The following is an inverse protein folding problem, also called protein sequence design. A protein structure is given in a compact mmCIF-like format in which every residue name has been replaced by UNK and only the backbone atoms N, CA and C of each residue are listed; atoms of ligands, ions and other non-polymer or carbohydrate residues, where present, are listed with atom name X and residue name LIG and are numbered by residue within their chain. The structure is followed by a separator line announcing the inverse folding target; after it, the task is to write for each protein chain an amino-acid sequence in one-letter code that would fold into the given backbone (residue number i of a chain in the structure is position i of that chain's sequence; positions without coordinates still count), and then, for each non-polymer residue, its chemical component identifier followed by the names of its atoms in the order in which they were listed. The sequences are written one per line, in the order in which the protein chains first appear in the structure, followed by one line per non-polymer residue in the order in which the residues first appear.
data_IF_605327414058
#
_entry.id   IF_605327414058
#
_cell.length_a   1.000
_cell.length_b   1.000
_cell.length_c   1.000
_cell.angle_alpha   90.00
_cell.angle_beta   90.00
_cell.angle_gamma   90.00
#
_symmetry.space_group_name_H-M   'P 1'
#
loop_
_entity.id
_entity.type
_entity.pdbx_description
1 polymer ?
#
# COMPACT_ATOMS: atom_id res chain seq x y z
N UNK A 1 2.36 4.24 -10.41
CA UNK A 1 1.92 3.51 -9.13
C UNK A 1 2.84 2.47 -8.12
N UNK A 2 2.93 2.83 -7.06
CA UNK A 2 4.61 2.48 -6.21
C UNK A 2 4.26 1.08 -5.83
N UNK A 3 3.06 0.22 -5.91
CA UNK A 3 2.17 -0.80 -5.37
C UNK A 3 3.56 -1.68 -5.23
N UNK A 4 3.99 -1.97 -6.02
CA UNK A 4 5.61 -3.48 -5.51
C UNK A 4 6.58 -2.94 -4.60
N UNK A 5 6.99 -1.40 -5.02
CA UNK A 5 8.17 -1.22 -4.30
C UNK A 5 7.34 -1.24 -2.95
N UNK A 6 6.04 -0.76 -2.43
CA UNK A 6 5.51 -0.28 -0.71
C UNK A 6 5.17 -2.54 -1.04
N UNK A 7 4.90 -3.50 -1.44
CA UNK A 7 5.10 -4.59 -0.80
C UNK A 7 6.34 -5.08 -0.94
N UNK A 8 7.41 -4.87 -1.34
CA UNK A 8 9.19 -5.68 -1.32
C UNK A 8 9.36 -5.13 -0.11
N UNK A 9 8.82 -3.65 0.89
CA UNK A 9 9.32 -3.15 2.03
C UNK A 9 8.33 -3.76 2.79
N UNK A 10 7.34 -4.06 2.76
CA UNK A 10 6.15 -5.00 3.67
C UNK A 10 7.01 -6.27 4.00
N UNK A 11 7.00 -6.69 2.74
CA UNK A 11 7.20 -8.11 2.91
C UNK A 11 8.81 -8.28 3.50
N UNK A 12 9.76 -7.82 3.15
CA UNK A 12 10.67 -7.37 3.93
C UNK A 12 10.98 -7.14 5.22
N UNK A 13 10.28 -6.46 5.28
CA UNK A 13 10.18 -5.86 7.17
C UNK A 13 9.19 -7.21 7.88
N UNK A 14 8.55 -7.85 7.48
CA UNK A 14 7.78 -8.46 8.06
C UNK A 14 8.81 -10.02 8.04
N UNK A 15 9.16 -10.39 6.90
CA UNK A 15 9.80 -11.78 6.68
C UNK A 15 11.31 -11.59 7.07
N UNK A 16 11.98 -10.26 7.63
CA UNK A 16 13.50 -10.78 7.91
C UNK A 16 13.72 -11.25 9.30
N UNK A 17 13.20 -10.38 10.49
CA UNK A 17 13.02 -11.58 11.51
C UNK A 17 12.96 -13.32 11.43
N UNK A 18 12.67 -13.59 10.62
CA UNK A 18 12.29 -15.48 9.99
C UNK A 18 12.93 -15.78 9.61
N UNK A 19 13.65 -14.76 8.52
CA UNK A 19 14.76 -15.40 7.74
C UNK A 19 16.13 -15.67 8.26
N UNK A 20 16.28 -14.31 9.75
CA UNK A 20 17.87 -14.10 10.50
C UNK A 20 17.70 -14.36 11.42
N UNK A 21 16.13 -15.88 11.83
CA UNK A 21 15.97 -16.70 13.15
C UNK A 21 16.51 -15.01 14.30
N UNK A 22 16.28 -14.32 14.27
CA UNK A 22 16.65 -13.36 15.27
C UNK A 22 14.86 -13.24 16.20
N UNK A 23 14.11 -13.50 15.67
CA UNK A 23 12.42 -13.69 16.32
C UNK A 23 12.59 -14.54 17.54
N UNK A 24 13.53 -15.72 17.57
CA UNK A 24 13.66 -16.19 18.66
C UNK A 24 14.57 -15.60 20.74
N UNK A 25 14.97 -14.67 19.78
CA UNK A 25 15.93 -14.05 20.83
C UNK A 25 15.12 -12.34 21.41
N UNK A 26 14.49 -11.85 20.22
CA UNK A 26 13.28 -11.01 20.85
C UNK A 26 11.90 -11.41 21.26
N UNK A 27 11.23 -12.26 21.73
CA UNK A 27 10.15 -12.80 21.86
C UNK A 27 10.28 -13.38 23.32
N UNK A 28 11.73 -13.41 24.02
CA UNK A 28 11.80 -13.84 25.60
C UNK A 28 12.06 -12.53 26.19
N UNK A 29 12.18 -11.61 25.73
CA UNK A 29 12.21 -10.29 26.15
C UNK A 29 10.99 -10.12 26.54
N UNK A 30 10.28 -9.06 27.56
CA UNK A 30 8.90 -8.88 28.01
C UNK A 30 8.52 -7.28 27.26
N UNK A 31 8.18 -7.38 26.21
CA UNK A 31 7.78 -6.62 25.38
C UNK A 31 6.32 -8.00 24.59
N UNK A 32 5.62 -6.79 24.58
CA UNK A 32 4.29 -7.83 24.30
C UNK A 32 3.89 -7.27 22.59
N UNK A 33 3.73 -8.98 22.31
CA UNK A 33 3.86 -8.94 20.52
C UNK A 33 2.78 -8.04 20.06
N UNK A 34 2.12 -7.90 20.55
CA UNK A 34 1.26 -6.38 20.27
C UNK A 34 1.91 -5.63 19.80
N UNK A 35 2.61 -4.71 20.94
CA UNK A 35 3.08 -3.41 20.50
C UNK A 35 4.36 -4.07 19.52
N UNK A 36 5.19 -4.58 19.31
CA UNK A 36 6.27 -5.39 18.47
C UNK A 36 5.58 -5.44 16.90
N UNK A 37 4.46 -6.21 16.93
CA UNK A 37 3.68 -5.91 15.39
C UNK A 37 3.28 -4.79 14.66
N UNK A 38 2.54 -3.72 16.60
CA UNK A 38 2.10 -2.12 16.24
C UNK A 38 3.52 -1.55 15.66
N UNK A 39 4.47 -1.46 15.89
CA UNK A 39 5.09 -0.51 16.08
C UNK A 39 5.85 -1.48 14.51
N UNK A 40 5.96 -2.17 13.86
CA UNK A 40 6.25 -2.32 12.35
C UNK A 40 5.12 -2.24 11.56
N UNK A 41 3.93 -1.81 11.71
CA UNK A 41 2.85 -1.59 11.03
C UNK A 41 3.27 0.18 10.98
N UNK A 42 3.71 0.75 12.50
CA UNK A 42 3.64 2.25 12.48
C UNK A 42 5.35 2.79 11.53
N UNK A 43 6.38 1.57 11.51
CA UNK A 43 7.27 1.87 10.50
C UNK A 43 6.74 2.08 9.04
N UNK A 44 6.64 0.53 8.54
CA UNK A 44 6.09 0.70 7.38
C UNK A 44 4.91 1.86 7.05
N UNK A 45 4.35 2.26 7.68
CA UNK A 45 3.27 3.71 7.30
C UNK A 45 4.26 4.84 7.08
N UNK A 46 5.02 4.98 7.66
CA UNK A 46 5.90 6.37 7.62
C UNK A 46 6.81 5.63 6.64
N UNK A 47 7.59 4.86 6.30
CA UNK A 47 7.89 4.16 4.97
C UNK A 47 7.04 4.88 3.57
N UNK A 48 5.92 4.34 4.04
CA UNK A 48 5.31 4.51 2.42
C UNK A 48 4.88 5.91 2.60
N UNK A 49 4.55 6.99 3.85
CA UNK A 49 4.69 8.18 3.52
C UNK A 49 5.94 9.18 3.09
N UNK A 50 7.12 8.84 3.65
CA UNK A 50 8.53 9.41 2.88
C UNK A 50 8.64 9.51 1.49
N UNK A 51 8.33 7.43 1.21
CA UNK A 51 8.29 7.27 -0.28
C UNK A 51 7.06 7.98 -1.15
N UNK A 52 6.42 8.18 -0.59
CA UNK A 52 5.18 8.73 -1.70
C UNK A 52 5.83 10.23 -1.97
N UNK A 53 6.00 10.99 -0.80
CA UNK A 53 6.64 12.23 -0.84
C UNK A 53 7.49 12.47 -1.58
N UNK A 54 8.82 11.54 -1.66
CA UNK A 54 9.67 11.35 -2.83
C UNK A 54 9.45 11.88 -3.92
N UNK A 55 8.65 10.57 -4.10
CA UNK A 55 8.26 9.96 -5.47
C UNK A 55 6.90 11.15 -6.17
N UNK A 56 6.25 11.73 -5.78
CA UNK A 56 5.64 13.05 -6.37
C UNK A 56 6.40 14.17 -5.91
N UNK A 57 6.70 14.38 -5.00
CA UNK A 57 7.85 15.57 -5.09
C UNK A 57 9.04 16.18 -6.29
N UNK A 58 9.52 14.86 -6.21
CA UNK A 58 10.44 14.54 -7.52
C UNK A 58 9.94 14.73 -8.74
N UNK A 59 8.65 14.38 -8.85
CA UNK A 59 7.76 14.71 -10.34
C UNK A 59 7.14 15.66 -10.64
N UNK A 60 6.55 16.65 -9.46
CA UNK A 60 6.48 17.93 -9.10
C UNK A 60 7.46 18.79 -9.47
N UNK A 61 8.75 18.58 -9.01
CA UNK A 61 9.81 19.56 -9.59
C UNK A 61 10.12 19.64 -10.73
N UNK A 62 10.52 18.00 -11.51
CA UNK A 62 10.58 18.07 -12.27
C UNK A 62 9.28 18.61 -13.56
N UNK A 63 8.10 18.64 -13.03
CA UNK A 63 6.61 19.74 -14.16
C UNK A 63 7.41 20.57 -13.78
N UNK A 64 7.76 21.60 -12.95
CA UNK A 64 8.11 23.00 -12.75
C UNK A 64 10.06 23.23 -13.20
N UNK A 65 10.48 22.21 -13.69
CA UNK A 65 11.33 22.52 -14.06
C UNK A 65 11.35 22.39 -15.90
N UNK A 66 10.33 21.55 -16.39
CA UNK A 66 9.60 21.67 -17.71
C UNK A 66 9.07 23.06 -18.00
N UNK A 67 8.38 23.39 -17.44
CA UNK A 67 7.60 24.10 -17.37
C UNK A 67 8.20 26.02 -17.74
N UNK A 68 9.10 25.77 -16.92
CA UNK A 68 10.19 27.38 -17.66
C UNK A 68 11.07 27.08 -18.13
N UNK A 69 11.48 25.95 -19.37
CA UNK A 69 12.09 25.45 -19.98
C UNK A 69 11.07 25.73 -21.53
N UNK A 70 9.87 25.25 -21.62
CA UNK A 70 9.28 24.85 -22.84
C UNK A 70 8.11 25.77 -22.54
N UNK A 71 7.85 26.37 -21.56
CA UNK A 71 6.09 27.04 -20.98
C UNK A 71 5.04 26.61 -21.57
N UNK A 72 4.31 25.40 -20.66
CA UNK A 72 3.59 24.82 -20.60
C UNK A 72 2.14 25.49 -20.66
N UNK A 73 1.20 25.90 -21.14
CA UNK A 73 0.23 26.88 -21.14
C UNK A 73 -0.75 26.41 -19.98
N UNK A 74 -0.71 24.87 -19.20
CA UNK A 74 -1.79 24.60 -18.46
C UNK A 74 -1.36 24.12 -16.95
N UNK A 75 0.07 24.52 -16.83
CA UNK A 75 0.60 23.95 -15.53
C UNK A 75 0.29 25.48 -14.13
N UNK A 76 -0.86 25.00 -13.94
CA UNK A 76 -1.10 26.00 -12.71
C UNK A 76 -0.53 25.48 -11.13
N UNK A 77 0.51 26.43 -10.27
CA UNK A 77 0.58 25.84 -8.80
C UNK A 77 -0.61 25.29 -8.23
N UNK A 78 -2.25 25.93 -7.97
CA UNK A 78 -3.18 25.50 -7.37
C UNK A 78 -3.22 24.22 -7.82
N UNK A 79 -3.15 23.59 -9.21
CA UNK A 79 -3.69 22.59 -9.50
C UNK A 79 -2.62 21.33 -9.13
N UNK A 80 -1.32 21.61 -8.98
CA UNK A 80 -0.29 20.63 -8.61
C UNK A 80 -0.80 20.54 -6.82
N UNK A 81 -1.30 21.46 -6.39
CA UNK A 81 -1.31 21.23 -4.48
C UNK A 81 -2.61 20.55 -4.93
N UNK A 82 -3.18 20.62 -5.08
CA UNK A 82 -4.36 19.43 -5.25
C UNK A 82 -4.15 18.60 -6.00
N UNK A 83 -3.35 17.64 -6.74
CA UNK A 83 -3.16 16.34 -7.20
C UNK A 83 -2.09 16.10 -6.06
N UNK A 84 -1.49 16.61 -5.50
CA UNK A 84 -0.46 16.28 -4.00
C UNK A 84 -1.26 15.72 -2.63
N UNK A 85 -2.44 16.87 -2.61
CA UNK A 85 -3.17 16.26 -1.54
C UNK A 85 -4.12 15.13 -1.60
N UNK A 86 -4.27 14.70 -2.80
CA UNK A 86 -5.13 13.76 -3.83
C UNK A 86 -3.82 12.53 -3.68
N UNK A 87 -2.96 12.38 -3.87
CA UNK A 87 -1.72 11.86 -3.97
C UNK A 87 -1.56 11.07 -2.42
N UNK A 88 -1.10 11.90 -1.77
CA UNK A 88 -0.80 11.60 -0.31
C UNK A 88 -2.77 10.48 -0.07
N UNK A 89 -3.40 11.04 -0.12
CA UNK A 89 -4.71 10.47 0.43
C UNK A 89 -4.84 9.06 -0.64
N UNK A 90 -4.17 9.12 -1.29
CA UNK A 90 -3.92 7.28 -2.44
C UNK A 90 -3.15 6.55 -1.87
N UNK A 91 -1.87 7.14 -1.05
CA UNK A 91 -1.27 6.35 -0.28
C UNK A 91 -1.21 5.89 1.14
N UNK A 92 -2.34 6.67 1.70
CA UNK A 92 -3.31 6.60 2.99
C UNK A 92 -3.76 5.26 2.83
N UNK A 93 -4.88 4.95 1.51
CA UNK A 93 -5.88 3.87 1.08
C UNK A 93 -4.62 3.06 0.67
N UNK A 94 -3.69 3.04 0.46
CA UNK A 94 -2.76 1.66 -0.69
C UNK A 94 -2.17 1.24 1.09
N UNK A 95 -1.68 2.04 1.77
CA UNK A 95 -1.75 1.17 3.14
C UNK A 95 -2.45 -0.01 3.58
N UNK A 96 -3.63 0.61 3.30
CA UNK A 96 -4.86 0.01 4.36
C UNK A 96 -4.65 -1.44 3.41
N UNK A 97 -4.41 -1.56 2.00
CA UNK A 97 -4.89 -2.63 1.48
C UNK A 97 -3.52 -3.32 1.08
N UNK A 98 -2.72 -3.40 1.81
CA UNK A 98 -1.58 -3.96 1.74
C UNK A 98 -1.16 -4.79 3.11
N UNK A 99 -1.90 -4.31 3.89
CA UNK A 99 -2.19 -5.30 4.84
C UNK A 99 -2.34 -6.63 4.58
N UNK A 100 -2.61 -7.72 3.70
CA UNK A 100 -3.28 -8.80 3.05
C UNK A 100 -1.65 -9.53 2.94
N UNK A 101 -0.77 -8.50 2.37
CA UNK A 101 0.53 -9.11 2.01
C UNK A 101 1.77 -8.86 2.80
N UNK A 102 1.24 -8.65 4.26
CA UNK A 102 2.00 -8.61 5.25
C UNK A 102 0.97 -10.02 5.83
N UNK A 103 0.37 -10.57 5.88
CA UNK A 103 -0.02 -11.43 6.65
C UNK A 103 0.66 -12.74 5.77
N UNK A 104 0.78 -12.49 4.30
CA UNK A 104 0.97 -13.55 3.40
C UNK A 104 2.56 -13.70 3.75
N UNK A 105 3.26 -12.71 3.76
CA UNK A 105 4.66 -12.86 4.14
C UNK A 105 5.52 -13.77 5.23
N UNK A 106 4.70 -13.38 6.59
CA UNK A 106 4.32 -13.71 8.00
C UNK A 106 3.94 -15.50 7.86
N UNK A 107 3.10 -15.79 7.06
CA UNK A 107 2.88 -17.21 7.20
C UNK A 107 3.37 -17.93 6.29
N UNK A 108 4.42 -17.11 5.14
CA UNK A 108 5.37 -17.89 4.00
C UNK A 108 6.46 -17.78 5.16
N UNK A 109 7.21 -16.53 6.48
CA UNK A 109 8.29 -16.70 6.40
C UNK A 109 9.48 -16.93 5.35
N UNK A 110 8.73 -15.79 3.96
CA UNK A 110 9.35 -15.47 3.08
C UNK A 110 8.97 -14.51 2.02
N UNK A 111 10.16 -13.42 1.92
CA UNK A 111 9.75 -12.25 0.68
C UNK A 111 9.34 -12.60 -0.32
N UNK A 112 9.37 -13.50 -0.87
CA UNK A 112 9.71 -14.86 -2.35
C UNK A 112 7.50 -14.38 -2.26
N UNK A 113 7.01 -15.32 -1.97
CA UNK A 113 5.52 -15.72 -1.99
C UNK A 113 5.06 -14.50 -2.06
N UNK A 114 4.99 -13.37 -1.06
CA UNK A 114 4.03 -11.93 -1.23
C UNK A 114 3.95 -11.66 -2.60
N UNK A 115 5.37 -11.20 -2.84
CA UNK A 115 6.39 -10.46 -4.42
C UNK A 115 5.35 -11.37 -5.32
N UNK A 116 5.45 -12.41 -5.49
CA UNK A 116 4.63 -12.95 -6.57
C UNK A 116 3.29 -12.56 -6.38
N UNK A 117 2.43 -12.76 -5.50
CA UNK A 117 1.33 -12.74 -5.41
C UNK A 117 0.71 -11.10 -6.32
N UNK A 118 1.76 -9.82 -5.39
CA UNK A 118 1.55 -8.79 -5.97
C UNK A 118 1.96 -8.36 -7.22
N UNK A 119 2.55 -9.56 -8.13
CA UNK A 119 2.65 -9.26 -9.48
C UNK A 119 1.40 -9.40 -9.95
N UNK A 120 0.89 -10.35 -9.72
CA UNK A 120 -0.29 -11.16 -10.38
C UNK A 120 -1.69 -10.07 -9.99
N UNK A 121 -1.46 -9.07 -9.05
CA UNK A 121 -2.12 -7.94 -8.56
C UNK A 121 -1.88 -6.80 -9.39
N UNK A 122 -0.61 -6.99 -9.51
CA UNK A 122 -0.18 -5.59 -10.60
C UNK A 122 -0.91 -5.91 -12.17
N UNK A 123 -1.03 -7.12 -12.45
CA UNK A 123 -1.40 -7.45 -13.81
C UNK A 123 -2.43 -7.35 -13.70
N UNK A 124 -3.77 -7.71 -12.79
CA UNK A 124 -4.91 -7.58 -12.70
C UNK A 124 -5.59 -6.12 -12.79
N UNK A 125 -4.59 -5.15 -11.97
CA UNK A 125 -4.78 -3.51 -12.22
C UNK A 125 -4.88 -3.47 -13.27
N UNK A 126 -3.36 -3.72 -14.69
CA UNK A 126 -3.92 -3.35 -15.51
C UNK A 126 -4.41 -3.79 -16.87
N UNK A 127 -4.92 -4.70 -16.66
CA UNK A 127 -6.05 -4.94 -17.25
C UNK A 127 -7.48 -4.60 -16.68
N UNK A 128 -7.70 -4.01 -15.76
CA UNK A 128 -8.85 -3.65 -14.73
C UNK A 128 -8.76 -2.14 -15.23
N UNK A 129 -7.93 -1.44 -15.17
CA UNK A 129 -8.18 0.00 -15.10
C UNK A 129 -8.62 0.82 -16.30
N UNK A 130 -8.97 -0.16 -17.30
CA UNK A 130 -10.00 0.16 -18.87
C UNK A 130 -11.38 -0.54 -18.55
N UNK A 131 -11.72 -1.13 -17.16
CA UNK A 131 -13.23 -1.88 -17.32
C UNK A 131 -13.71 -1.40 -16.24
N UNK A 132 -15.16 -0.90 -16.17
CA UNK A 132 -15.97 -0.86 -14.97
C UNK A 132 -15.62 -2.19 -14.38
N UNK A 133 -15.58 -3.26 -14.09
CA UNK A 133 -15.12 -4.25 -13.07
C UNK A 133 -13.78 -3.88 -12.53
N UNK A 134 -12.80 -2.56 -12.56
CA UNK A 134 -12.35 -2.13 -11.80
C UNK A 134 -12.39 -1.17 -10.53
N UNK A 135 -13.65 -0.94 -10.88
CA UNK A 135 -14.27 -0.59 -9.47
C UNK A 135 -14.70 -0.91 -8.35
N UNK A 136 -14.62 -2.41 -8.75
CA UNK A 136 -14.48 -3.65 -7.55
C UNK A 136 -13.44 -3.95 -6.89
N UNK A 137 -12.39 -4.00 -7.89
CA UNK A 137 -10.96 -4.32 -7.45
C UNK A 137 -10.27 -3.43 -6.39
N UNK A 138 -9.76 -3.83 -5.01
CA UNK A 138 -9.51 -2.84 -3.57
C UNK A 138 -8.44 -2.27 -4.61
N UNK A 139 -7.02 -2.52 -5.02
CA UNK A 139 -6.04 -2.06 -5.74
C UNK A 139 -6.45 -1.09 -7.11
N UNK A 140 -7.31 -1.30 -8.17
CA UNK A 140 -7.55 -0.41 -8.78
C UNK A 140 -8.61 0.65 -8.36
N UNK A 141 -9.77 0.37 -7.47
CA UNK A 141 -10.56 1.40 -6.59
C UNK A 141 -10.19 1.93 -6.38
N UNK A 142 -8.89 2.24 -5.61
CA UNK A 142 -7.77 3.19 -5.01
C UNK A 142 -7.77 4.54 -6.42
N UNK A 143 -7.49 4.05 -7.72
CA UNK A 143 -7.37 4.80 -8.60
C UNK A 143 -8.06 5.38 -9.08
N UNK A 144 -9.40 4.42 -9.48
CA UNK A 144 -10.77 5.13 -9.69
C UNK A 144 -11.33 6.11 -9.13
N UNK A 145 -11.18 6.08 -7.27
CA UNK A 145 -11.50 6.87 -6.37
C UNK A 145 -11.00 8.10 -6.69
N UNK A 146 -9.95 7.94 -6.60
CA UNK A 146 -8.87 8.87 -6.78
C UNK A 146 -9.03 9.85 -8.23
N UNK A 147 -8.96 9.14 -9.52
CA UNK A 147 -9.36 10.37 -10.91
C UNK A 147 -10.82 10.68 -10.97
N UNK A 148 -11.70 10.15 -10.00
CA UNK A 148 -13.46 10.70 -10.18
C UNK A 148 -14.22 9.99 -10.84
N UNK A 149 -13.61 9.37 -11.64
CA UNK A 149 -13.95 7.94 -12.67
C UNK A 149 -15.23 7.10 -12.22
N UNK A 150 -15.45 6.88 -11.04
CA UNK A 150 -16.04 5.95 -10.28
C UNK A 150 -17.47 6.25 -10.47
N UNK A 151 -18.02 7.53 -11.13
CA UNK A 151 -19.01 7.70 -11.49
C UNK A 151 -19.59 7.23 -13.01
N UNK A 152 -18.08 7.08 -13.82
CA UNK A 152 -18.58 6.95 -15.07
C UNK A 152 -18.41 4.92 -14.84
N UNK A 153 -18.49 4.36 -13.93
CA UNK A 153 -18.20 3.08 -13.84
C UNK A 153 -19.66 2.49 -13.44
N UNK A 154 -20.84 3.65 -13.25
CA UNK A 154 -21.94 2.84 -12.71
C UNK A 154 -22.24 2.05 -11.42
N UNK A 155 -21.14 1.83 -10.54
CA UNK A 155 -20.85 1.75 -9.40
C UNK A 155 -20.70 2.45 -8.48
N UNK A 156 -21.60 2.81 -7.31
CA UNK A 156 -21.49 3.40 -5.88
C UNK A 156 -20.61 3.30 -5.12
N UNK A 157 -20.07 4.68 -4.65
CA UNK A 157 -18.09 5.15 -4.01
C UNK A 157 -18.23 4.16 -2.98
N UNK A 158 -19.44 4.17 -2.18
CA UNK A 158 -19.73 3.31 -0.91
C UNK A 158 -19.37 1.81 -1.05
N UNK A 159 -19.56 0.97 -2.73
CA UNK A 159 -19.13 -0.28 -2.43
C UNK A 159 -17.84 -0.40 -2.33
N UNK A 160 -17.36 0.48 -3.52
CA UNK A 160 -15.61 0.24 -3.39
C UNK A 160 -15.12 0.54 -2.14
N UNK A 161 -15.13 1.47 -1.52
CA UNK A 161 -14.86 1.69 -0.01
C UNK A 161 -15.28 0.81 0.79
N UNK A 162 -16.13 0.05 0.63
CA UNK A 162 -16.48 -1.40 1.79
C UNK A 162 -15.60 -2.37 1.20
N UNK A 163 -15.13 -1.78 -0.27
CA UNK A 163 -14.53 -3.37 -0.50
C UNK A 163 -13.17 -3.25 -0.08
N UNK A 164 -12.32 -1.72 -0.46
CA UNK A 164 -11.14 -1.48 0.68
C UNK A 164 -10.84 -2.00 2.00
N UNK A 165 -12.06 -1.51 2.95
CA UNK A 165 -12.08 -1.62 4.21
C UNK A 165 -12.54 -2.99 4.71
N UNK A 166 -13.06 -3.77 4.36
CA UNK A 166 -13.08 -5.27 4.27
C UNK A 166 -11.52 -6.22 3.78
N UNK A 167 -10.78 -5.69 3.07
CA UNK A 167 -9.82 -6.52 3.09
C UNK A 167 -8.82 -6.02 3.91
N UNK A 168 -9.01 -4.60 4.29
CA UNK A 168 -7.75 -3.87 5.28
C UNK A 168 -8.35 -4.83 6.85
N UNK A 169 -9.36 -5.06 6.83
CA UNK A 169 -9.63 -5.35 8.15
C UNK A 169 -9.52 -6.68 8.37
N UNK A 170 -9.76 -7.66 7.59
CA UNK A 170 -9.83 -8.94 6.55
C UNK A 170 -7.91 -9.31 6.64
N UNK A 171 -7.47 -8.66 6.20
CA UNK A 171 -5.50 -8.62 6.68
C UNK A 171 -5.01 -8.52 7.96
N UNK A 172 -5.58 -6.93 8.60
CA UNK A 172 -5.15 -6.77 9.65
C UNK A 172 -5.29 -7.67 10.96
N UNK A 173 -6.70 -8.25 11.12
CA UNK A 173 -7.25 -9.35 12.00
C UNK A 173 -6.21 -10.57 11.86
N UNK A 174 -5.95 -11.01 10.55
CA UNK A 174 -5.32 -12.15 9.88
C UNK A 174 -3.88 -12.14 10.40
N UNK A 175 -2.95 -11.00 10.24
CA UNK A 175 -1.94 -10.54 10.71
C UNK A 175 -1.36 -11.03 12.65
N UNK A 176 -2.74 -10.28 12.82
CA UNK A 176 -2.66 -10.45 14.55
C UNK A 176 -2.77 -11.73 14.82
N UNK A 177 -4.08 -12.18 14.51
CA UNK A 177 -4.69 -13.82 15.23
C UNK A 177 -3.14 -14.36 14.67
N UNK A 178 -2.72 -14.50 13.73
CA UNK A 178 -1.53 -15.94 13.25
C UNK A 178 0.24 -15.09 14.27
N UNK A 179 0.16 -14.27 14.18
CA UNK A 179 1.61 -13.64 15.55
C UNK A 179 1.37 -14.15 16.59
N UNK A 180 -0.05 -13.89 17.00
CA UNK A 180 -0.40 -14.22 18.42
C UNK A 180 -0.38 -15.57 18.89
N UNK A 181 -1.12 -16.58 17.79
CA UNK A 181 -1.27 -17.92 17.49
C UNK A 181 0.62 -18.70 17.57
N UNK A 182 1.41 -17.91 16.87
CA UNK A 182 2.74 -18.27 16.37
C UNK A 182 3.77 -18.39 18.05
N UNK A 183 3.12 -19.50 18.68
CA UNK A 183 4.12 -20.11 19.87
C UNK A 183 5.31 -20.45 19.19
N UNK A 184 6.82 -20.61 19.96
CA UNK A 184 7.90 -20.85 19.76
C UNK A 184 8.40 -22.09 19.66
N UNK A 185 8.36 -22.77 18.78
CA UNK A 185 9.47 -24.27 19.01
C UNK A 185 10.89 -23.88 18.34
#
# INVERSE_FOLDING_TARGET
MNLLVYIIIASYLFSREYTEKTLKNILPIPVSKTSFLTSKFCILFIWMIVLSFFSWGSAFLLALLYHSVFGIAEFQFHIALIYLGKMMSSTILMFLTITPFTFLAEKTKSLVVPLIISAAVIMGNAALSNQDLGALYPWTAILFLMQGSLAATGYPVWVSVGIITLVSILGFTATYIYFQKEDIK
#
